data_IF_869385633047
#
_entry.id   IF_869385633047
#
_cell.length_a   1.000
_cell.length_b   1.000
_cell.length_c   1.000
_cell.angle_alpha   90.00
_cell.angle_beta   90.00
_cell.angle_gamma   90.00
#
_symmetry.space_group_name_H-M   'P 1'
#
loop_
_entity.id
_entity.type
_entity.pdbx_description
1 polymer ?
#
# COMPACT_ATOMS: atom_id res chain seq x y z
N UNK A 1 -9.88 4.18 -9.57
CA UNK A 1 -10.40 3.10 -8.77
C UNK A 1 -10.48 4.15 -7.66
N UNK A 2 -11.75 3.12 -6.80
CA UNK A 2 -11.94 3.79 -6.06
C UNK A 2 -11.00 3.00 -4.91
N UNK A 3 -10.63 3.92 -3.27
CA UNK A 3 -9.36 3.33 -2.71
C UNK A 3 -10.53 3.18 -1.61
N UNK A 4 -10.45 1.31 -1.24
CA UNK A 4 -11.09 0.79 0.14
C UNK A 4 -10.63 2.38 1.50
N UNK A 5 -12.05 1.78 2.19
CA UNK A 5 -12.54 2.78 3.27
C UNK A 5 -11.25 2.94 4.15
N UNK A 6 -10.88 1.50 4.37
CA UNK A 6 -9.59 1.48 5.18
C UNK A 6 -8.32 1.52 4.56
N UNK A 7 -8.28 2.20 3.52
CA UNK A 7 -6.61 3.02 3.29
C UNK A 7 -7.11 4.32 3.13
N UNK A 8 -8.64 4.96 2.75
CA UNK A 8 -8.76 6.39 3.07
C UNK A 8 -8.65 6.71 4.52
N UNK A 9 -8.83 6.11 5.47
CA UNK A 9 -8.60 5.93 6.97
C UNK A 9 -7.19 6.18 7.44
N UNK A 10 -6.72 5.40 7.03
CA UNK A 10 -4.99 5.40 6.95
C UNK A 10 -4.59 6.46 6.62
N UNK A 11 -4.59 7.28 5.35
CA UNK A 11 -3.81 8.03 4.39
C UNK A 11 -4.37 9.30 5.25
N UNK A 12 -5.62 9.17 6.09
CA UNK A 12 -6.42 10.89 6.91
C UNK A 12 -5.32 10.31 7.94
N UNK A 13 -4.93 9.08 8.49
CA UNK A 13 -4.52 8.72 10.08
C UNK A 13 -2.52 9.46 9.79
N UNK A 14 -1.89 9.07 8.44
CA UNK A 14 -1.06 9.70 8.30
C UNK A 14 -0.77 11.32 8.11
N UNK A 15 -1.53 11.94 7.37
CA UNK A 15 -1.34 12.92 7.42
C UNK A 15 -1.62 13.82 8.43
N UNK A 16 -2.87 13.48 9.41
CA UNK A 16 -2.76 14.52 10.82
C UNK A 16 -1.71 13.89 11.65
N UNK A 17 -0.96 12.72 11.54
CA UNK A 17 0.34 12.05 12.17
C UNK A 17 1.12 13.52 12.23
N UNK A 18 1.22 14.08 10.76
CA UNK A 18 2.06 14.74 9.80
C UNK A 18 1.92 16.22 9.84
N UNK A 19 1.04 16.33 10.78
CA UNK A 19 0.36 17.69 11.20
C UNK A 19 -0.10 18.09 9.70
N UNK A 20 -0.72 17.73 9.00
CA UNK A 20 -0.96 18.57 7.24
C UNK A 20 -2.62 18.54 7.68
N UNK A 21 -3.11 17.96 8.52
CA UNK A 21 -4.53 18.07 8.51
C UNK A 21 -4.89 18.89 9.91
N UNK A 22 -5.60 20.25 9.33
CA UNK A 22 -6.40 21.21 10.27
C UNK A 22 -7.73 20.39 10.58
N UNK A 23 -7.87 20.28 11.67
CA UNK A 23 -9.11 19.53 12.41
C UNK A 23 -10.25 20.07 11.90
N UNK A 24 -10.63 21.68 11.62
CA UNK A 24 -12.03 22.17 11.58
C UNK A 24 -12.33 22.47 9.17
N UNK A 25 -11.26 21.67 8.99
CA UNK A 25 -11.62 21.00 7.69
C UNK A 25 -11.30 19.42 7.44
N UNK A 26 -12.59 18.98 7.67
CA UNK A 26 -12.66 18.30 6.28
C UNK A 26 -13.18 16.94 6.10
N UNK A 27 -14.42 16.65 5.81
CA UNK A 27 -14.66 14.69 5.81
C UNK A 27 -14.54 14.77 4.05
N UNK A 28 -14.98 16.08 3.13
CA UNK A 28 -14.96 15.38 1.26
C UNK A 28 -13.74 16.35 1.19
N UNK A 29 -13.41 17.24 1.29
CA UNK A 29 -11.82 17.43 0.39
C UNK A 29 -10.84 16.16 1.09
N UNK A 30 -10.81 15.57 1.74
CA UNK A 30 -10.03 14.55 2.17
C UNK A 30 -10.02 13.04 1.63
N UNK A 31 -10.98 12.44 1.39
CA UNK A 31 -12.01 11.71 0.56
C UNK A 31 -10.96 11.93 -0.62
N UNK A 32 -11.58 13.59 -1.47
CA UNK A 32 -11.12 13.85 -3.05
C UNK A 32 -9.83 13.88 -3.00
N UNK A 33 -8.60 14.36 -2.06
CA UNK A 33 -7.93 14.16 -1.83
C UNK A 33 -6.92 12.99 -2.22
N UNK A 34 -7.25 11.98 -1.12
CA UNK A 34 -6.88 10.37 -1.16
C UNK A 34 -7.25 9.54 -2.57
N UNK A 35 -8.99 10.43 -3.08
CA UNK A 35 -8.48 10.17 -4.81
C UNK A 35 -7.86 10.43 -5.95
N UNK A 36 -7.16 11.62 -5.36
CA UNK A 36 -6.50 12.52 -6.50
C UNK A 36 -4.93 11.44 -6.03
N UNK A 37 -4.60 11.11 -5.00
CA UNK A 37 -3.04 10.59 -5.17
C UNK A 37 -2.18 10.18 -5.96
N UNK A 38 -1.56 10.37 -6.46
CA UNK A 38 -0.16 9.78 -7.45
C UNK A 38 -0.33 8.52 -7.48
N UNK A 39 -1.10 7.85 -8.07
CA UNK A 39 -0.57 6.24 -8.26
C UNK A 39 0.54 6.13 -9.23
N UNK A 40 1.56 5.46 -8.82
CA UNK A 40 2.86 4.59 -9.76
C UNK A 40 2.86 3.66 -10.20
N UNK A 41 3.67 2.85 -10.56
CA UNK A 41 3.67 1.38 -10.52
C UNK A 41 5.27 1.44 -11.17
N UNK A 42 5.54 0.13 -10.33
CA UNK A 42 6.91 -0.49 -10.84
C UNK A 42 7.06 -2.19 -10.03
N UNK A 43 8.23 -2.63 -10.42
CA UNK A 43 8.40 -4.12 -10.69
C UNK A 43 8.46 -4.58 -9.17
N UNK A 44 7.48 -5.71 -8.79
CA UNK A 44 7.66 -6.66 -7.53
C UNK A 44 9.35 -6.53 -6.80
N UNK A 45 10.16 -6.54 -7.69
CA UNK A 45 11.47 -6.98 -6.77
C UNK A 45 12.07 -5.62 -6.42
N UNK A 46 11.76 -5.02 -6.80
CA UNK A 46 11.93 -3.36 -6.50
C UNK A 46 11.03 -3.32 -5.27
N UNK A 47 10.47 -4.01 -4.91
CA UNK A 47 9.72 -3.95 -3.13
C UNK A 47 10.84 -4.29 -1.99
N UNK A 48 11.09 -3.70 -0.83
CA UNK A 48 11.37 -4.84 0.16
C UNK A 48 10.99 -6.45 0.47
N UNK A 49 11.37 -7.68 0.29
CA UNK A 49 11.40 -8.69 0.83
C UNK A 49 10.83 -8.42 2.18
N UNK A 50 9.70 -9.60 2.58
CA UNK A 50 9.02 -9.40 3.86
C UNK A 50 8.48 -10.78 3.91
N UNK A 51 9.19 -10.65 5.28
CA UNK A 51 8.78 -11.91 6.20
C UNK A 51 7.33 -11.79 6.90
N UNK A 52 6.28 -12.59 7.03
CA UNK A 52 5.51 -12.64 7.66
C UNK A 52 5.65 -13.52 8.89
N UNK A 53 5.41 -13.36 10.27
CA UNK A 53 5.29 -14.25 11.53
C UNK A 53 3.57 -14.43 10.93
N UNK A 54 3.63 -15.69 10.58
CA UNK A 54 1.61 -15.80 10.47
C UNK A 54 1.50 -16.30 11.82
N UNK A 55 0.95 -15.37 12.36
CA UNK A 55 -0.38 -15.93 13.57
C UNK A 55 -1.28 -16.33 13.01
N UNK A 56 -2.07 -17.95 13.76
CA UNK A 56 -2.84 -18.33 13.22
C UNK A 56 -4.52 -18.09 12.99
N UNK A 57 -4.47 -16.50 13.76
CA UNK A 57 -5.61 -15.68 13.31
C UNK A 57 -5.27 -14.48 12.07
N UNK A 58 -4.38 -14.60 11.42
CA UNK A 58 -4.15 -13.18 10.99
C UNK A 58 -4.70 -13.92 8.86
N UNK A 59 -5.91 -13.73 9.03
CA UNK A 59 -6.60 -14.05 7.21
C UNK A 59 -6.80 -13.18 6.60
N UNK A 60 -5.95 -12.17 6.77
CA UNK A 60 -5.56 -11.07 5.83
C UNK A 60 -4.76 -11.65 4.54
N UNK A 61 -4.30 -12.31 4.83
CA UNK A 61 -3.45 -13.26 3.76
C UNK A 61 -4.33 -14.05 2.61
N UNK A 62 -5.11 -14.79 3.47
CA UNK A 62 -6.05 -15.36 2.52
C UNK A 62 -6.85 -14.54 1.96
N UNK A 63 -7.87 -13.78 2.51
CA UNK A 63 -8.44 -12.88 1.79
C UNK A 63 -7.77 -11.90 0.53
N UNK A 64 -6.20 -11.92 0.70
CA UNK A 64 -5.80 -11.39 -0.42
C UNK A 64 -5.23 -12.10 -1.49
N UNK A 65 -4.95 -13.20 -1.00
CA UNK A 65 -4.75 -14.46 -1.85
C UNK A 65 -6.12 -14.79 -2.85
N UNK A 66 -7.13 -14.81 -2.37
CA UNK A 66 -8.55 -15.22 -2.92
C UNK A 66 -8.86 -14.06 -3.98
N UNK A 67 -8.88 -12.42 -3.20
CA UNK A 67 -9.06 -11.04 -4.22
C UNK A 67 -8.11 -11.25 -5.20
N UNK A 68 -6.92 -11.86 -5.34
CA UNK A 68 -5.75 -12.06 -6.63
C UNK A 68 -6.40 -13.58 -7.46
N UNK A 69 -6.88 -14.26 -6.81
CA UNK A 69 -7.56 -15.41 -7.41
C UNK A 69 -8.50 -14.94 -8.89
N UNK A 70 -9.70 -13.80 -8.39
CA UNK A 70 -10.01 -12.95 -9.19
C UNK A 70 -9.43 -12.19 -10.61
N UNK A 71 -8.25 -11.31 -9.76
CA UNK A 71 -7.66 -10.33 -10.31
C UNK A 71 -6.78 -10.03 -9.65
N UNK A 72 -5.30 -9.88 -10.12
CA UNK A 72 -4.21 -9.14 -9.43
C UNK A 72 -4.35 -7.77 -9.44
N UNK A 73 -5.16 -7.16 -10.47
CA UNK A 73 -5.46 -5.34 -10.29
C UNK A 73 -7.05 -5.42 -9.32
N UNK A 74 -6.68 -6.18 -8.51
CA UNK A 74 -8.05 -5.66 -7.53
C UNK A 74 -7.10 -6.00 -6.43
N UNK A 75 -6.04 -5.86 -5.83
CA UNK A 75 -5.39 -5.39 -4.59
C UNK A 75 -5.21 -4.23 -4.99
N UNK A 76 -5.83 -3.27 -3.20
CA UNK A 76 -5.67 -2.03 -3.03
C UNK A 76 -4.21 -1.76 -3.04
N UNK A 77 -3.68 -0.64 -3.84
CA UNK A 77 -2.11 0.22 -3.59
C UNK A 77 -1.64 -0.32 -2.34
N UNK A 78 0.22 -0.10 -2.63
CA UNK A 78 0.66 -0.28 -1.67
C UNK A 78 0.78 1.19 -0.76
N UNK A 79 1.58 1.95 -0.06
CA UNK A 79 1.43 3.43 0.19
C UNK A 79 3.32 3.21 0.56
N UNK A 80 3.89 4.41 -0.59
CA UNK A 80 5.29 4.46 -0.28
C UNK A 80 5.49 6.32 0.37
N UNK A 81 6.38 6.51 1.22
CA UNK A 81 6.72 7.61 1.58
C UNK A 81 8.80 7.71 1.66
N UNK A 82 8.88 8.73 0.39
CA UNK A 82 10.87 8.85 0.38
C UNK A 82 11.20 7.70 0.23
N UNK A 83 10.55 6.81 -0.29
CA UNK A 83 11.01 5.70 -1.37
C UNK A 83 11.24 4.97 -0.12
N UNK A 84 9.86 4.56 1.12
CA UNK A 84 10.23 4.06 1.85
C UNK A 84 8.91 2.98 1.81
N UNK A 85 8.31 1.97 2.11
CA UNK A 85 7.31 1.33 2.00
C UNK A 85 6.49 1.14 3.24
N UNK A 86 5.25 2.08 3.55
CA UNK A 86 4.86 2.43 4.75
C UNK A 86 3.50 1.46 5.00
N UNK A 87 2.90 0.99 3.93
CA UNK A 87 1.85 0.07 4.37
C UNK A 87 1.64 -1.08 3.07
N UNK A 88 1.51 -2.27 3.50
CA UNK A 88 1.10 -3.05 2.27
C UNK A 88 1.80 -4.34 1.93
N UNK A 89 2.71 -4.54 3.45
CA UNK A 89 3.23 -5.79 4.08
C UNK A 89 2.78 -7.39 3.57
N UNK A 90 1.47 -7.40 3.57
CA UNK A 90 0.79 -8.92 3.83
C UNK A 90 0.53 -8.43 2.32
N UNK A 91 -0.20 -7.47 1.36
CA UNK A 91 -0.24 -7.27 -0.07
C UNK A 91 1.14 -7.86 -1.13
N UNK A 92 2.74 -7.27 -0.08
CA UNK A 92 3.87 -7.46 -0.83
C UNK A 92 4.20 -9.27 -0.99
N UNK A 93 3.63 -9.69 0.40
CA UNK A 93 3.71 -11.35 0.52
C UNK A 93 2.76 -11.90 -0.08
N UNK A 94 1.81 -11.98 -0.65
CA UNK A 94 0.46 -12.27 -1.36
C UNK A 94 0.89 -12.28 -3.05
N UNK A 95 1.58 -11.25 -2.99
CA UNK A 95 2.17 -10.98 -4.65
C UNK A 95 3.64 -11.46 -4.96
N UNK A 96 4.46 -12.13 -3.75
CA UNK A 96 5.41 -12.85 -4.06
C UNK A 96 5.59 -14.35 -3.88
N UNK A 97 3.95 -14.61 -3.45
CA UNK A 97 3.28 -15.80 -3.78
C UNK A 97 2.45 -16.62 -4.39
N UNK A 98 2.37 -15.68 -5.57
CA UNK A 98 1.31 -15.96 -6.99
C UNK A 98 2.35 -15.45 -8.30
N UNK A 99 3.41 -14.98 -7.78
CA UNK A 99 4.20 -14.91 -8.92
C UNK A 99 4.72 -15.79 -9.28
N UNK A 100 5.07 -17.21 -8.75
CA UNK A 100 5.59 -18.65 -9.17
C UNK A 100 4.64 -19.15 -10.33
N UNK A 101 3.69 -18.56 -10.23
CA UNK A 101 2.16 -19.70 -10.77
C UNK A 101 1.91 -19.55 -12.03
N UNK A 102 2.27 -18.25 -12.81
CA UNK A 102 2.09 -18.39 -14.42
C UNK A 102 2.39 -17.03 -15.75
N UNK A 103 3.48 -16.25 -14.69
CA UNK A 103 3.50 -15.50 -15.63
C UNK A 103 4.82 -15.12 -15.95
N UNK A 104 5.37 -15.08 -17.39
CA UNK A 104 6.42 -14.96 -17.98
C UNK A 104 6.88 -13.42 -18.45
N UNK A 105 5.95 -12.40 -17.58
CA UNK A 105 6.77 -10.67 -16.98
C UNK A 105 6.25 -11.19 -16.00
N UNK A 106 7.22 -10.54 -14.95
CA UNK A 106 6.98 -9.92 -13.72
C UNK A 106 6.09 -9.15 -13.30
N UNK A 107 5.23 -9.29 -12.37
CA UNK A 107 3.95 -8.41 -12.26
C UNK A 107 4.45 -7.22 -11.59
N UNK A 108 4.45 -6.03 -12.26
CA UNK A 108 4.16 -4.68 -11.88
C UNK A 108 3.12 -4.66 -10.46
N UNK A 109 3.47 -4.11 -9.68
CA UNK A 109 2.83 -3.26 -8.04
C UNK A 109 2.13 -2.27 -8.27
N UNK A 110 1.35 -1.64 -8.21
CA UNK A 110 0.59 -0.19 -7.75
C UNK A 110 0.53 0.06 -6.45
N UNK A 111 1.38 1.58 -6.21
CA UNK A 111 1.65 1.99 -5.27
C UNK A 111 1.14 3.73 -4.92
N UNK A 112 0.59 4.49 -3.96
CA UNK A 112 0.59 5.81 -4.03
C UNK A 112 1.84 6.03 -3.13
N UNK A 113 2.58 7.22 -4.11
CA UNK A 113 3.66 7.85 -3.32
C UNK A 113 3.18 9.19 -2.89
N UNK A 114 3.37 9.43 -1.60
CA UNK A 114 3.04 10.39 -0.60
C UNK A 114 4.39 11.16 -0.75
N UNK A 115 5.33 11.36 -1.07
CA UNK A 115 6.59 11.73 -1.22
C UNK A 115 6.77 13.32 -1.60
N UNK A 116 7.41 14.23 -0.55
CA UNK A 116 7.06 15.43 -0.80
C UNK A 116 5.41 15.98 -0.22
N UNK A 117 4.89 15.02 0.28
CA UNK A 117 3.06 15.56 0.68
C UNK A 117 3.32 15.69 2.69
N UNK A 118 3.85 14.41 2.67
CA UNK A 118 4.35 13.76 4.04
C UNK A 118 5.63 13.95 4.64
N UNK A 119 5.96 13.66 5.23
CA UNK A 119 7.39 13.50 5.47
C UNK A 119 7.48 12.06 6.18
N UNK A 120 8.17 11.15 6.03
CA UNK A 120 8.35 9.66 6.40
C UNK A 120 8.10 9.95 7.77
N UNK A 121 6.94 8.78 8.30
CA UNK A 121 6.61 8.58 9.52
C UNK A 121 7.30 8.14 10.42
N UNK A 122 7.22 8.42 11.85
CA UNK A 122 8.17 7.28 12.58
C UNK A 122 7.81 6.23 13.03
N UNK A 123 6.99 5.92 12.45
CA UNK A 123 6.44 4.51 12.80
C UNK A 123 7.21 3.40 11.91
N UNK A 124 7.29 2.32 12.46
CA UNK A 124 7.95 0.99 11.58
C UNK A 124 7.44 1.05 10.18
N UNK A 125 8.22 0.90 9.17
CA UNK A 125 7.63 0.78 7.54
C UNK A 125 8.34 -0.61 7.51
N UNK A 126 7.72 -0.89 6.41
CA UNK A 126 7.56 -2.46 6.02
C UNK A 126 9.39 -2.35 5.71
N UNK A 127 9.69 -1.67 4.66
CA UNK A 127 11.23 -1.32 3.66
C UNK A 127 11.43 -0.40 3.15
N UNK A 128 13.02 -0.27 2.42
CA UNK A 128 13.23 0.86 0.94
C UNK A 128 12.55 -0.12 -0.02
N UNK A 129 12.42 0.69 -1.35
CA UNK A 129 12.52 0.61 -2.53
C UNK A 129 13.65 0.59 -2.65
N UNK A 130 14.16 -0.63 -3.55
CA UNK A 130 15.48 -0.72 -4.36
C UNK A 130 15.02 0.50 -5.67
N UNK A 131 16.43 0.75 -5.97
CA UNK A 131 16.70 1.82 -7.00
C UNK A 131 16.65 0.82 -8.51
#
# INVERSE_FOLDING_TARGET
>A
MDLPEDMVTLIMDLFENAGKLDLLTVDKQLTALAQSLPLKSTYLYNFPEVAINNHPSDSRDEAYLERMAQSVKNLPPLICVDGHVVDGRHRLYCYRRRVPLNFDIEPKVVYIDLTGLIPLPLVPYVGKLKD
#
